data_IF_629573851171
#
_entry.id   IF_629573851171
#
_cell.length_a   1.000
_cell.length_b   1.000
_cell.length_c   1.000
_cell.angle_alpha   90.00
_cell.angle_beta   90.00
_cell.angle_gamma   90.00
#
_symmetry.space_group_name_H-M   'P 1'
#
loop_
_entity.id
_entity.type
_entity.pdbx_description
1 polymer ?
#
# COMPACT_ATOMS: atom_id res chain seq x y z
N UNK A 1 -32.07 10.23 -16.33
CA UNK A 1 -31.01 10.43 -15.45
C UNK A 1 -29.77 10.90 -16.02
N UNK A 2 -29.84 12.19 -16.09
CA UNK A 2 -28.42 12.86 -16.31
C UNK A 2 -27.15 12.06 -15.50
N UNK A 3 -26.12 12.02 -16.08
CA UNK A 3 -25.07 11.32 -15.75
C UNK A 3 -24.05 12.50 -15.03
N UNK A 4 -23.85 11.97 -13.63
CA UNK A 4 -23.13 13.05 -13.10
C UNK A 4 -21.85 13.47 -13.36
N UNK A 5 -21.62 14.97 -13.89
CA UNK A 5 -20.72 15.55 -14.44
C UNK A 5 -19.32 15.65 -13.98
N UNK A 6 -18.33 14.43 -14.46
CA UNK A 6 -16.86 14.14 -13.77
C UNK A 6 -16.17 15.75 -13.98
N UNK A 7 -15.51 16.12 -12.80
CA UNK A 7 -14.73 17.55 -12.72
C UNK A 7 -13.10 17.02 -12.00
N UNK A 8 -11.99 17.27 -12.15
CA UNK A 8 -11.15 16.96 -11.52
C UNK A 8 -11.00 18.40 -11.01
N UNK A 9 -10.84 18.57 -9.47
CA UNK A 9 -10.70 19.70 -8.55
C UNK A 9 -9.75 20.26 -8.52
N UNK A 10 -8.26 19.95 -8.90
CA UNK A 10 -7.69 20.58 -8.81
C UNK A 10 -6.18 20.57 -9.92
N UNK A 11 -6.56 22.16 -10.04
CA UNK A 11 -5.10 22.92 -11.01
C UNK A 11 -4.97 24.09 -10.30
N UNK A 12 -3.24 23.90 -9.94
CA UNK A 12 -2.96 25.09 -9.20
C UNK A 12 -3.12 26.84 -9.93
N UNK A 13 -3.88 27.87 -9.36
CA UNK A 13 -3.96 28.83 -10.08
C UNK A 13 -5.44 29.18 -10.93
N UNK A 14 -6.40 28.11 -10.80
CA UNK A 14 -7.41 27.83 -11.31
C UNK A 14 -8.75 28.17 -10.26
N UNK A 15 -10.00 28.91 -10.48
CA UNK A 15 -10.62 28.98 -9.42
C UNK A 15 -11.79 27.99 -10.03
N UNK A 16 -12.15 26.71 -9.62
CA UNK A 16 -13.79 26.73 -10.21
C UNK A 16 -15.04 26.64 -9.69
N UNK A 17 -16.07 27.16 -10.39
CA UNK A 17 -16.90 27.61 -10.18
C UNK A 17 -17.90 26.54 -10.70
N UNK A 18 -19.13 25.98 -9.68
CA UNK A 18 -19.94 24.93 -9.69
C UNK A 18 -21.62 25.77 -9.29
N UNK A 19 -22.76 25.17 -9.75
CA UNK A 19 -23.95 25.50 -9.30
C UNK A 19 -24.26 25.23 -8.48
N UNK A 20 -24.93 25.92 -7.63
CA UNK A 20 -25.28 25.72 -6.48
C UNK A 20 -26.05 24.62 -6.06
N UNK A 21 -26.19 23.62 -5.13
CA UNK A 21 -26.83 22.38 -4.83
C UNK A 21 -26.51 21.31 -5.91
N UNK A 22 -25.07 21.25 -6.33
CA UNK A 22 -25.09 20.50 -7.09
C UNK A 22 -24.33 19.53 -7.04
N UNK A 23 -24.69 17.92 -7.14
CA UNK A 23 -24.04 16.63 -6.10
C UNK A 23 -22.31 16.62 -7.20
N UNK A 24 -21.42 16.71 -6.59
CA UNK A 24 -20.25 17.06 -6.95
C UNK A 24 -19.35 15.70 -6.92
N UNK A 25 -18.51 15.30 -7.55
CA UNK A 25 -17.57 13.85 -7.26
C UNK A 25 -16.34 14.66 -7.02
N UNK A 26 -15.80 14.41 -6.25
CA UNK A 26 -14.11 15.46 -6.21
C UNK A 26 -13.49 14.36 -5.58
N UNK A 27 -12.33 14.85 -6.50
CA UNK A 27 -10.55 14.09 -5.89
C UNK A 27 -9.92 14.80 -6.61
N UNK A 28 -8.29 14.71 -5.99
CA UNK A 28 -7.33 15.56 -6.56
C UNK A 28 -6.35 14.26 -6.36
N UNK A 29 -5.02 14.28 -6.93
CA UNK A 29 -3.54 14.10 -6.88
C UNK A 29 -2.77 14.91 -7.10
N UNK A 30 -1.83 14.06 -6.65
CA UNK A 30 -0.26 14.77 -6.78
C UNK A 30 1.03 14.26 -6.95
N UNK A 31 2.48 14.21 -7.86
CA UNK A 31 2.45 15.38 -9.14
C UNK A 31 1.29 15.07 -9.66
N UNK A 32 1.13 17.05 -9.97
CA UNK A 32 0.15 16.97 -11.35
C UNK A 32 0.75 16.47 -12.37
N UNK A 33 -0.19 15.86 -12.96
CA UNK A 33 1.08 15.13 -14.39
C UNK A 33 0.22 16.13 -15.85
N UNK A 34 0.20 16.97 -16.37
CA UNK A 34 0.28 18.02 -17.25
C UNK A 34 -0.07 17.30 -18.83
N UNK A 35 0.38 15.92 -18.88
CA UNK A 35 0.58 15.13 -20.09
C UNK A 35 -0.52 14.57 -20.53
N UNK A 36 -1.54 13.83 -19.50
CA UNK A 36 -2.72 13.38 -20.00
C UNK A 36 -3.71 14.38 -20.69
N UNK A 37 -3.73 14.34 -21.58
CA UNK A 37 -5.14 15.60 -22.49
C UNK A 37 -6.34 14.79 -22.81
N UNK A 38 -6.28 13.72 -22.61
CA UNK A 38 -8.17 12.40 -22.68
C UNK A 38 -8.69 11.82 -21.46
N UNK A 39 -8.05 12.31 -20.45
CA UNK A 39 -8.39 11.44 -19.80
C UNK A 39 -8.62 11.82 -18.23
N UNK A 40 -9.67 12.87 -17.88
CA UNK A 40 -9.71 12.98 -16.24
C UNK A 40 -9.50 12.69 -14.85
N UNK A 41 -10.15 11.24 -15.49
CA UNK A 41 -10.17 9.98 -14.33
C UNK A 41 -9.04 8.87 -14.28
N UNK A 42 -8.00 8.98 -14.84
CA UNK A 42 -7.23 7.61 -14.63
C UNK A 42 -5.93 8.73 -14.87
N UNK A 43 -5.01 8.10 -14.08
CA UNK A 43 -3.98 8.58 -13.92
C UNK A 43 -2.68 7.44 -14.50
N UNK A 44 -2.08 7.34 -16.13
CA UNK A 44 -1.25 6.89 -16.44
C UNK A 44 0.62 7.00 -15.55
N UNK A 45 1.14 5.96 -15.06
CA UNK A 45 1.73 6.29 -13.79
C UNK A 45 2.84 5.06 -14.48
N UNK A 46 4.34 5.14 -14.84
CA UNK A 46 4.89 4.83 -15.34
C UNK A 46 5.76 4.68 -14.41
N UNK A 47 7.11 3.18 -13.86
CA UNK A 47 8.11 3.75 -13.87
C UNK A 47 9.39 3.63 -14.63
N UNK A 48 10.38 4.77 -14.74
CA UNK A 48 11.25 4.51 -14.87
C UNK A 48 11.96 3.19 -15.25
N UNK A 49 12.44 2.89 -16.47
CA UNK A 49 12.84 1.96 -17.08
C UNK A 49 14.41 1.82 -16.62
N UNK A 50 15.22 2.86 -16.24
CA UNK A 50 16.69 2.72 -15.41
C UNK A 50 17.07 3.22 -14.20
N UNK A 51 16.24 3.86 -13.73
CA UNK A 51 16.30 4.71 -12.78
C UNK A 51 15.02 4.94 -12.29
N UNK A 52 14.64 4.14 -11.33
CA UNK A 52 13.89 4.29 -10.08
C UNK A 52 13.83 5.61 -8.90
N UNK A 53 14.95 6.14 -8.93
CA UNK A 53 14.89 7.22 -8.04
C UNK A 53 14.08 8.24 -8.87
N UNK A 54 13.52 8.55 -10.07
CA UNK A 54 12.72 9.43 -11.16
C UNK A 54 11.58 8.98 -11.62
N UNK A 55 11.16 7.57 -10.54
CA UNK A 55 9.74 7.40 -10.34
C UNK A 55 8.87 8.29 -9.48
N UNK A 56 7.59 8.84 -10.21
CA UNK A 56 7.36 9.74 -9.29
C UNK A 56 6.02 9.16 -7.81
N UNK A 57 6.49 10.28 -6.59
CA UNK A 57 5.58 9.01 -5.61
C UNK A 57 4.23 10.12 -5.65
N UNK A 58 3.29 9.05 -6.22
CA UNK A 58 1.74 9.64 -6.56
C UNK A 58 1.28 9.45 -5.21
N UNK A 59 0.29 10.85 -4.83
CA UNK A 59 -0.63 10.31 -3.75
C UNK A 59 -1.77 11.27 -4.30
N UNK A 60 -3.08 10.61 -3.98
CA UNK A 60 -4.26 10.65 -4.33
C UNK A 60 -5.03 10.64 -3.18
N UNK A 61 -6.41 11.77 -3.51
CA UNK A 61 -7.15 11.67 -2.64
C UNK A 61 -8.47 10.98 -2.68
N UNK A 62 -8.91 9.96 -2.01
CA UNK A 62 -10.40 9.17 -1.92
C UNK A 62 -11.28 10.43 -2.65
N UNK A 63 -11.78 9.54 -3.05
CA UNK A 63 -12.96 10.66 -3.88
C UNK A 63 -14.43 10.48 -2.71
N UNK A 64 -14.59 11.95 -2.94
CA UNK A 64 -15.80 12.21 -2.02
C UNK A 64 -16.90 13.00 -3.20
N UNK A 65 -18.28 12.68 -2.24
CA UNK A 65 -19.59 12.75 -2.90
C UNK A 65 -20.19 13.62 -1.74
N UNK A 66 -20.06 15.17 -2.68
CA UNK A 66 -20.65 16.03 -2.05
C UNK A 66 -21.70 17.11 -2.55
N UNK A 67 -22.61 17.59 -2.16
CA UNK A 67 -23.58 18.96 -2.76
C UNK A 67 -22.75 19.97 -2.36
N UNK A 68 -22.22 20.77 -3.72
CA UNK A 68 -21.82 22.15 -3.57
C UNK A 68 -22.57 23.04 -2.83
N UNK A 69 -22.32 23.88 -1.85
CA UNK A 69 -22.72 24.92 -1.39
C UNK A 69 -21.51 26.02 -1.48
N UNK A 70 -21.86 27.22 -1.70
CA UNK A 70 -20.69 28.08 -1.81
C UNK A 70 -20.07 28.31 -0.03
N UNK A 71 -18.43 28.66 -0.18
CA UNK A 71 -18.12 28.76 0.94
C UNK A 71 -18.34 27.73 1.52
N UNK A 72 -18.63 26.40 1.20
CA UNK A 72 -18.04 25.05 2.29
C UNK A 72 -16.94 24.78 1.87
N UNK A 73 -15.84 24.07 2.61
CA UNK A 73 -15.02 23.39 2.52
C UNK A 73 -15.21 21.99 2.07
N UNK A 74 -14.12 21.11 1.35
CA UNK A 74 -13.87 19.85 1.16
C UNK A 74 -12.74 19.49 1.89
N UNK A 75 -13.03 18.62 2.61
CA UNK A 75 -11.81 17.57 3.10
C UNK A 75 -11.35 16.43 2.30
N UNK A 76 -10.10 16.59 1.72
CA UNK A 76 -9.65 15.53 0.76
C UNK A 76 -8.25 14.46 1.61
N UNK A 77 -8.62 13.61 1.69
CA UNK A 77 -7.63 13.26 2.76
C UNK A 77 -6.64 11.98 1.41
N UNK A 78 -5.30 12.71 1.35
CA UNK A 78 -4.50 12.17 0.51
C UNK A 78 -3.88 11.08 1.04
N UNK A 79 -3.51 9.71 0.10
CA UNK A 79 -2.78 8.73 0.64
C UNK A 79 -1.40 8.28 -0.49
N UNK A 80 -0.77 7.83 -0.22
CA UNK A 80 0.06 7.17 -1.50
C UNK A 80 -0.53 5.59 -2.06
N UNK A 81 -0.43 5.54 -3.55
CA UNK A 81 -1.21 5.31 -4.18
C UNK A 81 0.04 3.95 -4.24
N UNK A 82 1.24 3.88 -4.49
CA UNK A 82 2.45 2.93 -4.69
C UNK A 82 2.95 2.45 -3.55
N UNK A 83 3.37 1.45 -3.88
CA UNK A 83 4.45 0.44 -2.67
C UNK A 83 5.58 1.43 -2.58
N UNK A 84 6.53 1.21 -1.29
CA UNK A 84 7.18 1.33 -0.83
C UNK A 84 8.06 0.48 -0.58
N UNK A 85 9.71 0.31 -0.95
CA UNK A 85 10.16 -1.01 -0.93
C UNK A 85 11.82 -0.56 -0.49
N UNK A 86 12.12 -0.95 1.29
CA UNK A 86 13.38 -0.95 1.30
C UNK A 86 13.95 -2.45 1.67
N UNK A 87 15.35 -2.55 0.76
CA UNK A 87 15.97 -3.94 1.45
C UNK A 87 17.09 -3.85 2.08
N UNK A 88 17.29 -4.37 3.13
CA UNK A 88 18.54 -4.61 4.05
C UNK A 88 18.99 -6.28 3.79
N UNK A 89 20.40 -6.38 4.08
CA UNK A 89 21.49 -7.17 3.68
C UNK A 89 21.99 -7.36 4.64
N UNK A 90 22.62 -9.01 5.49
CA UNK A 90 23.63 -9.23 6.22
C UNK A 90 23.83 -10.47 5.67
N UNK A 91 25.12 -11.11 5.84
CA UNK A 91 25.49 -12.15 5.55
C UNK A 91 25.34 -13.30 6.69
N UNK A 92 25.37 -14.25 6.41
CA UNK A 92 24.71 -15.17 7.23
C UNK A 92 26.31 -16.31 7.45
N UNK A 93 26.97 -16.15 6.37
CA UNK A 93 27.98 -17.37 6.53
C UNK A 93 29.47 -16.81 6.33
N UNK A 94 29.33 -15.28 6.96
CA UNK A 94 30.95 -14.71 7.22
C UNK A 94 30.48 -13.62 6.39
N UNK A 95 31.88 -12.47 6.77
CA UNK A 95 31.61 -11.50 5.44
C UNK A 95 31.57 -12.47 3.96
N UNK A 96 30.88 -11.18 3.08
CA UNK A 96 30.94 -11.17 2.58
C UNK A 96 30.85 -9.87 1.52
N UNK A 97 31.81 -10.21 0.09
CA UNK A 97 31.43 -8.88 -0.99
C UNK A 97 30.55 -9.24 -2.22
N UNK A 98 29.55 -8.10 -2.33
CA UNK A 98 28.73 -8.01 -3.49
C UNK A 98 29.47 -7.21 -4.33
N UNK A 99 29.06 -7.36 -5.47
CA UNK A 99 29.65 -6.58 -6.55
C UNK A 99 28.38 -6.04 -7.29
N UNK A 100 27.24 -6.32 -7.43
CA UNK A 100 26.05 -5.51 -7.51
C UNK A 100 24.88 -5.88 -7.59
N UNK A 101 23.05 -5.16 -6.89
CA UNK A 101 22.58 -6.06 -6.46
C UNK A 101 21.35 -4.92 -7.39
N UNK A 102 20.57 -5.97 -7.77
CA UNK A 102 19.82 -5.20 -8.92
C UNK A 102 18.22 -5.95 -8.61
N UNK A 103 17.22 -5.02 -8.78
CA UNK A 103 15.94 -5.57 -9.24
C UNK A 103 15.33 -5.46 -10.48
N UNK A 104 15.18 -6.99 -11.07
CA UNK A 104 14.64 -6.97 -12.22
C UNK A 104 13.62 -6.67 -12.33
N UNK A 105 12.25 -5.89 -13.35
CA UNK A 105 11.13 -5.98 -13.60
C UNK A 105 10.85 -6.22 -14.95
N UNK A 106 9.74 -7.65 -14.97
CA UNK A 106 9.86 -7.98 -16.18
C UNK A 106 9.12 -6.84 -17.18
N UNK A 107 9.22 -7.05 -18.27
CA UNK A 107 8.25 -6.14 -19.56
C UNK A 107 6.78 -5.99 -19.22
N UNK A 108 6.33 -5.24 -19.74
CA UNK A 108 5.31 -4.97 -19.79
C UNK A 108 4.03 -4.77 -18.54
N UNK A 109 4.72 -4.66 -17.40
CA UNK A 109 5.00 -4.62 -16.01
C UNK A 109 5.07 -3.23 -15.27
N UNK A 110 5.82 -2.20 -16.27
CA UNK A 110 6.21 -1.15 -16.16
C UNK A 110 5.71 0.36 -16.17
N UNK A 111 4.47 -0.30 -16.70
CA UNK A 111 3.60 0.71 -16.58
C UNK A 111 1.85 0.21 -15.94
N UNK A 112 1.05 0.99 -15.64
CA UNK A 112 -0.12 1.34 -14.91
C UNK A 112 -1.14 2.27 -14.38
N UNK A 113 -2.54 2.03 -14.90
CA UNK A 113 -3.74 3.08 -14.69
C UNK A 113 -4.23 2.88 -13.55
N UNK A 114 -4.23 4.22 -12.80
CA UNK A 114 -4.81 4.56 -11.19
C UNK A 114 -6.09 4.86 -11.88
N UNK A 115 -7.19 4.35 -11.61
CA UNK A 115 -8.89 4.89 -11.79
C UNK A 115 -9.13 5.68 -10.77
N UNK A 116 -9.17 6.95 -10.52
CA UNK A 116 -9.40 8.25 -9.84
C UNK A 116 -10.97 7.62 -9.50
N UNK A 117 -11.65 7.18 -10.14
CA UNK A 117 -12.49 7.09 -9.85
C UNK A 117 -13.37 5.99 -9.08
N UNK A 118 -12.62 4.55 -9.14
CA UNK A 118 -13.21 3.20 -8.86
C UNK A 118 -11.39 2.72 -7.83
N UNK A 119 -10.59 3.57 -7.14
CA UNK A 119 -9.64 3.46 -6.90
C UNK A 119 -8.56 2.28 -6.62
N UNK A 120 -8.83 2.04 -7.89
CA UNK A 120 -8.54 0.84 -8.52
C UNK A 120 -7.38 0.71 -9.34
N UNK A 121 -5.77 -0.21 -9.00
CA UNK A 121 -5.00 -0.09 -10.64
C UNK A 121 -5.36 -1.19 -11.63
N UNK A 122 -5.24 -0.45 -12.83
CA UNK A 122 -5.79 -1.25 -13.92
C UNK A 122 -4.03 -1.55 -14.67
N UNK A 123 -4.78 -2.83 -15.28
CA UNK A 123 -3.15 -3.12 -16.39
C UNK A 123 -3.53 -1.79 -17.59
N UNK A 124 -2.26 -1.42 -17.82
CA UNK A 124 -2.28 -0.97 -18.61
C UNK A 124 -1.87 -1.40 -20.59
N UNK A 125 -2.61 -1.57 -21.77
CA UNK A 125 -2.73 -2.33 -23.01
C UNK A 125 -1.40 -1.32 -23.46
N UNK A 126 -0.44 -0.82 -23.04
CA UNK A 126 0.53 -0.42 -23.65
C UNK A 126 1.64 -1.28 -23.32
N UNK A 127 2.44 -1.87 -24.43
CA UNK A 127 3.58 -2.27 -24.61
C UNK A 127 4.63 -1.52 -23.73
N UNK A 128 5.76 -2.12 -22.86
CA UNK A 128 6.33 -1.18 -21.84
C UNK A 128 7.87 -2.21 -21.79
N UNK A 129 8.86 -1.26 -21.87
CA UNK A 129 9.95 -2.24 -21.60
C UNK A 129 10.28 -2.92 -20.44
N UNK A 130 11.22 -3.93 -19.93
CA UNK A 130 11.84 -4.39 -18.84
C UNK A 130 12.26 -3.06 -18.10
N UNK A 131 12.15 -3.08 -16.59
CA UNK A 131 13.19 -2.00 -15.95
C UNK A 131 13.99 -2.83 -15.18
N UNK A 132 15.29 -2.50 -14.95
CA UNK A 132 16.66 -2.66 -14.23
C UNK A 132 16.92 -1.82 -13.24
N UNK A 133 16.84 -1.65 -11.60
CA UNK A 133 17.23 -1.06 -11.05
C UNK A 133 18.26 -1.30 -10.14
N UNK A 134 19.20 -0.67 -10.58
CA UNK A 134 20.30 -0.48 -9.65
C UNK A 134 20.25 0.02 -7.91
N UNK A 135 20.56 -1.21 -7.22
CA UNK A 135 20.36 -0.63 -5.55
C UNK A 135 21.26 -0.37 -4.83
N UNK A 136 22.30 -1.17 -5.19
CA UNK A 136 24.23 -0.97 -4.48
C UNK A 136 24.45 -1.58 -5.69
N UNK A 137 26.16 -1.20 -5.46
CA UNK A 137 27.19 -1.85 -5.91
C UNK A 137 28.42 -1.91 -4.88
N UNK A 138 29.38 -3.11 -4.94
CA UNK A 138 30.57 -3.14 -4.28
C UNK A 138 30.14 -2.86 -3.17
N UNK A 139 29.34 -3.67 -2.10
CA UNK A 139 28.80 -3.77 -0.76
C UNK A 139 29.40 -4.27 -0.27
N UNK A 140 30.59 -3.98 0.74
CA UNK A 140 30.57 -5.14 1.91
C UNK A 140 29.15 -5.50 2.56
N UNK A 141 29.07 -7.24 3.02
CA UNK A 141 28.37 -7.39 3.78
C UNK A 141 29.18 -8.03 5.07
N UNK A 142 28.56 -8.12 6.38
CA UNK A 142 28.75 -8.94 7.23
C UNK A 142 27.14 -9.29 8.02
N UNK A 143 27.77 -9.76 9.41
CA UNK A 143 26.36 -9.68 10.55
C UNK A 143 25.35 -9.24 10.53
N UNK A 144 25.53 -7.81 10.27
CA UNK A 144 24.45 -6.32 10.54
C UNK A 144 24.32 -6.38 9.17
N UNK A 145 22.86 -6.01 9.49
CA UNK A 145 22.24 -5.48 7.89
C UNK A 145 22.67 -4.20 7.54
N UNK A 146 22.77 -3.92 6.22
CA UNK A 146 22.81 -2.91 5.86
C UNK A 146 22.21 -2.18 4.76
N UNK A 147 21.57 -1.43 4.29
CA UNK A 147 20.01 -1.18 3.38
C UNK A 147 21.27 -1.03 2.14
N UNK A 148 20.28 -1.32 1.29
CA UNK A 148 21.34 -2.27 -0.15
C UNK A 148 20.04 -0.87 -0.82
N UNK A 149 19.71 0.14 -0.61
CA UNK A 149 19.08 1.57 -0.90
C UNK A 149 18.74 2.54 -0.31
N UNK A 150 19.47 4.03 -0.97
CA UNK A 150 19.49 4.95 -0.28
C UNK A 150 17.95 5.23 0.05
N UNK A 151 17.18 5.10 -0.70
CA UNK A 151 16.02 6.11 -0.96
C UNK A 151 15.08 4.52 -0.96
N UNK A 152 13.82 4.30 -0.73
CA UNK A 152 12.96 3.20 -0.78
C UNK A 152 12.54 3.54 -2.39
N UNK A 153 12.42 2.38 -3.50
CA UNK A 153 11.85 1.81 -4.18
C UNK A 153 10.45 1.81 -4.23
N UNK A 154 10.61 3.22 -5.29
CA UNK A 154 8.42 2.87 -5.48
C UNK A 154 8.48 1.79 -6.54
N UNK A 155 7.05 1.23 -6.34
CA UNK A 155 6.80 -0.45 -7.67
C UNK A 155 5.09 -0.39 -7.30
N UNK A 156 4.24 -0.75 -8.18
CA UNK A 156 3.09 -0.96 -8.16
C UNK A 156 2.69 -2.18 -7.36
N UNK A 157 1.27 -2.01 -6.34
CA UNK A 157 0.98 -3.34 -5.28
C UNK A 157 0.96 -4.37 -6.17
N UNK A 158 1.30 -5.55 -5.61
CA UNK A 158 0.89 -6.91 -6.07
C UNK A 158 2.06 -7.11 -7.34
N UNK A 159 2.86 -6.45 -7.53
CA UNK A 159 3.50 -7.11 -8.78
C UNK A 159 4.95 -7.54 -8.49
N UNK A 160 4.61 -8.69 -7.35
CA UNK A 160 5.52 -9.59 -6.70
C UNK A 160 6.27 -10.62 -7.55
N UNK A 161 5.37 -11.30 -8.11
CA UNK A 161 6.00 -12.08 -9.29
C UNK A 161 6.45 -11.83 -10.52
N UNK A 162 6.35 -10.53 -11.32
CA UNK A 162 7.34 -9.72 -11.92
C UNK A 162 8.61 -8.80 -11.65
N UNK A 163 8.97 -9.36 -10.22
CA UNK A 163 9.76 -8.20 -9.60
C UNK A 163 10.95 -9.69 -9.28
N UNK A 164 12.23 -9.32 -9.80
CA UNK A 164 13.25 -10.32 -9.18
C UNK A 164 14.50 -9.46 -8.58
N UNK A 165 14.83 -9.94 -7.63
CA UNK A 165 15.71 -9.37 -6.70
C UNK A 165 17.69 -10.33 -7.33
N UNK A 166 18.28 -9.86 -7.71
CA UNK A 166 19.24 -10.36 -8.03
C UNK A 166 20.55 -9.99 -7.43
N UNK A 167 21.70 -10.43 -6.64
CA UNK A 167 23.19 -10.21 -6.20
C UNK A 167 23.72 -11.08 -6.91
N UNK A 168 24.98 -10.19 -7.19
CA UNK A 168 26.55 -10.98 -7.70
C UNK A 168 27.31 -10.77 -6.84
N UNK A 169 27.60 -12.02 -5.55
CA UNK A 169 28.38 -12.58 -4.83
C UNK A 169 29.71 -12.89 -5.24
N UNK A 170 30.63 -12.06 -4.71
CA UNK A 170 32.49 -12.58 -5.01
C UNK A 170 32.78 -13.76 -4.52
N UNK A 171 33.11 -14.50 -5.24
CA UNK A 171 33.61 -16.14 -4.93
C UNK A 171 35.06 -15.71 -4.04
N UNK A 172 35.31 -17.16 -3.54
CA UNK A 172 36.50 -17.18 -3.43
C UNK A 172 37.85 -17.14 -4.48
N UNK A 173 37.22 -17.68 -5.48
CA UNK A 173 38.00 -17.51 -6.96
C UNK A 173 38.34 -15.81 -7.48
N UNK A 174 37.76 -15.33 -6.97
CA UNK A 174 37.73 -13.65 -7.24
C UNK A 174 36.91 -13.66 -8.19
N UNK A 175 35.55 -14.37 -8.94
CA UNK A 175 34.29 -14.14 -9.64
C UNK A 175 32.98 -14.07 -8.68
N UNK A 176 32.57 -13.48 -10.04
CA UNK A 176 31.36 -13.33 -9.32
C UNK A 176 29.99 -14.23 -9.43
N UNK A 177 29.38 -14.79 -8.65
CA UNK A 177 28.14 -15.99 -8.43
C UNK A 177 26.61 -14.83 -8.73
N UNK A 178 26.40 -15.03 -9.14
CA UNK A 178 24.74 -14.46 -9.16
C UNK A 178 23.72 -15.30 -8.43
N UNK A 179 22.59 -14.97 -7.58
CA UNK A 179 22.02 -15.67 -6.75
C UNK A 179 20.70 -14.31 -7.06
N UNK A 180 19.60 -15.09 -7.34
CA UNK A 180 18.45 -14.70 -7.69
C UNK A 180 17.38 -14.51 -6.69
N UNK A 181 15.85 -14.19 -6.61
CA UNK A 181 14.73 -14.32 -5.78
C UNK A 181 14.01 -13.69 -6.61
N UNK A 182 13.21 -14.14 -7.05
CA UNK A 182 11.30 -13.46 -7.12
C UNK A 182 11.12 -12.66 -5.75
N UNK A 183 10.36 -11.22 -5.89
CA UNK A 183 9.71 -10.87 -4.55
C UNK A 183 8.54 -11.91 -3.91
N UNK A 184 7.58 -13.00 -4.87
CA UNK A 184 6.52 -13.76 -4.40
C UNK A 184 7.22 -14.92 -4.43
N UNK A 185 8.47 -15.06 -3.86
CA UNK A 185 9.34 -16.11 -3.47
C UNK A 185 9.46 -15.98 -1.70
N UNK A 186 9.05 -14.68 -1.29
CA UNK A 186 9.12 -14.32 -0.33
C UNK A 186 8.44 -14.82 0.86
N UNK A 187 9.10 -15.54 1.83
CA UNK A 187 8.10 -16.49 2.48
C UNK A 187 8.73 -16.13 4.20
N UNK A 188 7.52 -15.97 5.04
CA UNK A 188 8.40 -15.25 6.59
C UNK A 188 8.65 -16.97 7.28
N UNK A 189 8.84 -17.43 8.42
CA UNK A 189 9.51 -18.24 8.84
C UNK A 189 8.50 -19.34 8.74
N UNK A 190 6.98 -19.23 8.96
CA UNK A 190 6.11 -20.42 8.84
C UNK A 190 6.25 -20.69 7.24
N UNK A 191 6.80 -20.22 6.25
CA UNK A 191 6.59 -21.15 4.85
C UNK A 191 5.34 -19.69 3.97
N UNK A 192 4.67 -18.58 5.12
CA UNK A 192 3.31 -18.42 4.90
C UNK A 192 4.05 -17.18 3.25
N UNK A 193 3.39 -16.75 2.50
CA UNK A 193 4.00 -15.97 1.74
C UNK A 193 3.73 -14.28 1.98
N UNK A 194 5.05 -13.34 1.94
CA UNK A 194 4.47 -12.13 2.76
C UNK A 194 4.84 -11.17 1.37
N UNK A 195 2.86 -10.38 1.76
CA UNK A 195 2.97 -9.76 0.58
C UNK A 195 3.31 -8.50 0.89
N UNK A 196 4.73 -7.90 -0.05
CA UNK A 196 6.06 -6.72 0.12
C UNK A 196 5.83 -5.70 -0.35
N UNK A 197 4.84 -5.72 -1.35
CA UNK A 197 4.29 -4.79 -2.06
C UNK A 197 2.76 -4.61 -2.14
N UNK A 198 2.09 -3.31 -0.84
CA UNK A 198 0.94 -3.03 -0.68
C UNK A 198 0.45 -1.39 -0.95
N UNK A 199 -0.56 -1.21 -1.46
CA UNK A 199 -0.39 0.17 -1.57
C UNK A 199 -0.73 1.41 -0.65
N UNK A 200 -0.11 1.94 -0.58
CA UNK A 200 0.23 3.08 0.82
C UNK A 200 1.02 2.15 1.67
N UNK A 201 2.06 1.56 1.46
CA UNK A 201 2.33 1.00 2.50
C UNK A 201 4.60 1.29 2.18
N UNK A 202 5.20 1.61 3.11
CA UNK A 202 6.57 1.18 3.38
C UNK A 202 6.96 0.20 3.99
N UNK A 203 7.60 -0.98 3.24
CA UNK A 203 7.80 -2.50 3.49
C UNK A 203 9.31 -2.09 3.63
N UNK A 204 9.72 -2.61 4.82
CA UNK A 204 11.36 -2.99 4.76
C UNK A 204 11.55 -4.42 4.95
N UNK A 205 12.10 -5.09 3.90
CA UNK A 205 12.44 -6.57 3.95
C UNK A 205 14.26 -7.09 4.44
N UNK A 206 14.09 -7.44 5.06
CA UNK A 206 15.62 -7.61 5.58
C UNK A 206 16.21 -9.11 5.36
N UNK A 207 16.92 -9.82 4.24
CA UNK A 207 17.72 -10.40 4.06
C UNK A 207 18.96 -11.13 4.81
N UNK A 208 18.84 -12.17 4.86
CA UNK A 208 20.48 -13.14 5.05
C UNK A 208 20.46 -13.75 3.81
N UNK A 209 21.67 -13.34 3.27
CA UNK A 209 22.62 -13.70 2.29
C UNK A 209 23.71 -15.15 2.84
N UNK A 210 23.09 -16.52 1.77
CA UNK A 210 23.93 -17.88 2.55
C UNK A 210 24.13 -18.03 1.05
N UNK A 211 25.05 -18.88 0.73
CA UNK A 211 26.16 -19.37 0.33
C UNK A 211 25.13 -19.48 -0.76
N UNK A 212 24.27 -19.94 -1.61
CA UNK A 212 23.42 -20.10 -2.55
C UNK A 212 22.28 -19.72 -2.63
N UNK A 213 22.04 -19.31 -1.62
CA UNK A 213 20.06 -18.43 -1.24
C UNK A 213 19.95 -17.49 -0.68
N UNK A 214 18.87 -16.75 -0.65
CA UNK A 214 18.54 -15.91 0.45
C UNK A 214 17.61 -16.56 1.54
N UNK A 215 17.69 -16.28 2.77
CA UNK A 215 16.69 -16.04 3.66
C UNK A 215 15.69 -14.86 4.33
N UNK A 216 14.26 -14.89 4.61
CA UNK A 216 13.91 -14.10 5.43
C UNK A 216 14.26 -13.90 6.86
N UNK A 217 14.80 -12.88 6.95
CA UNK A 217 15.42 -13.05 8.69
C UNK A 217 14.05 -12.10 9.63
N UNK A 218 13.87 -11.03 8.42
CA UNK A 218 12.83 -9.97 9.50
C UNK A 218 11.80 -9.59 8.54
N UNK A 219 10.86 -9.22 8.33
CA UNK A 219 9.98 -7.94 7.80
C UNK A 219 9.15 -6.91 8.89
N UNK A 220 9.33 -5.41 8.28
CA UNK A 220 8.38 -5.15 8.99
C UNK A 220 7.41 -4.39 7.48
N UNK A 221 5.87 -4.10 7.90
CA UNK A 221 4.83 -3.14 7.07
C UNK A 221 4.69 -1.79 7.96
N UNK A 222 4.71 -0.58 7.29
CA UNK A 222 4.03 0.55 8.07
C UNK A 222 3.30 1.20 7.01
N UNK A 223 2.33 1.57 8.02
CA UNK A 223 1.47 2.66 6.30
C UNK A 223 2.73 3.96 6.28
N UNK A 224 2.39 4.60 5.13
CA UNK A 224 3.10 5.56 4.59
C UNK A 224 2.00 6.43 4.64
N UNK A 225 2.63 7.31 5.94
CA UNK A 225 2.11 8.50 6.33
C UNK A 225 1.97 10.09 5.33
N UNK A 226 0.96 10.49 5.10
CA UNK A 226 1.50 11.78 4.26
C UNK A 226 1.82 12.93 5.50
N UNK A 227 3.02 12.91 5.51
CA UNK A 227 3.31 14.16 6.47
C UNK A 227 2.91 15.35 5.97
N UNK A 228 1.40 15.72 6.93
CA UNK A 228 0.53 17.00 6.77
C UNK A 228 1.69 17.66 7.08
N UNK A 229 2.31 19.10 5.73
CA UNK A 229 3.36 19.92 6.30
C UNK A 229 2.68 21.44 7.24
N UNK A 230 1.36 21.26 7.53
CA UNK A 230 0.28 22.31 8.57
C UNK A 230 0.07 21.56 9.68
N UNK A 231 -0.90 20.54 9.98
CA UNK A 231 -0.60 19.54 11.16
C UNK A 231 0.63 19.21 11.46
N UNK A 232 1.27 19.79 12.29
CA UNK A 232 1.83 18.95 13.63
C UNK A 232 0.54 18.39 14.23
N UNK A 233 0.43 17.06 14.17
CA UNK A 233 -0.41 16.67 14.76
C UNK A 233 0.36 16.71 16.43
N UNK A 234 -0.48 18.02 17.60
CA UNK A 234 0.18 18.42 18.75
C UNK A 234 -0.70 16.80 18.88
N UNK A 235 -0.01 15.47 19.81
CA UNK A 235 -0.41 14.33 20.30
C UNK A 235 -1.21 15.16 21.44
N UNK A 236 -2.55 14.76 21.51
CA UNK A 236 -3.66 15.49 22.45
C UNK A 236 -3.06 14.27 23.63
N UNK A 237 -2.70 14.88 24.40
CA UNK A 237 -2.59 13.72 25.91
C UNK A 237 -3.88 13.26 25.76
N UNK A 238 -4.20 11.62 25.91
CA UNK A 238 -5.69 11.23 25.89
C UNK A 238 -5.79 10.24 24.53
N UNK A 239 -5.11 10.35 23.56
CA UNK A 239 -5.36 9.32 22.29
C UNK A 239 -4.99 8.18 22.66
N UNK A 240 -5.50 7.35 22.83
CA UNK A 240 -5.44 5.45 22.99
C UNK A 240 -4.39 5.39 21.64
N UNK A 241 -3.57 4.80 21.31
CA UNK A 241 -2.76 3.73 20.66
C UNK A 241 -3.06 2.29 20.41
N UNK A 242 -3.30 1.99 19.77
CA UNK A 242 -3.89 0.67 19.51
C UNK A 242 -4.12 -0.55 18.29
N UNK A 243 -4.60 -1.28 18.28
CA UNK A 243 -4.77 -2.28 17.02
C UNK A 243 -6.15 -2.65 16.89
N UNK A 244 -6.73 -2.32 15.93
CA UNK A 244 -7.77 -3.48 15.64
C UNK A 244 -8.02 -4.69 15.49
N UNK A 245 -8.50 -5.83 16.07
CA UNK A 245 -8.64 -7.50 15.91
C UNK A 245 -9.96 -7.11 14.31
N UNK A 246 -9.45 -7.78 13.29
CA UNK A 246 -10.38 -7.87 12.06
C UNK A 246 -11.15 -9.39 12.46
N UNK A 247 -12.16 -9.44 12.95
CA UNK A 247 -13.09 -10.93 12.80
C UNK A 247 -14.10 -11.30 11.67
N UNK A 248 -13.90 -11.90 10.92
CA UNK A 248 -15.55 -12.14 10.15
C UNK A 248 -16.04 -13.12 10.56
N UNK A 249 -17.53 -12.68 10.66
CA UNK A 249 -18.01 -13.97 11.24
C UNK A 249 -19.47 -14.56 10.12
N UNK A 250 -19.21 -15.93 10.64
CA UNK A 250 -19.48 -17.26 9.55
C UNK A 250 -20.87 -16.73 9.50
N UNK A 251 -21.47 -17.16 8.12
CA UNK A 251 -22.74 -17.85 7.54
C UNK A 251 -22.19 -18.37 6.80
N UNK A 252 -21.35 -18.90 5.84
CA UNK A 252 -21.16 -20.13 5.43
C UNK A 252 -20.02 -20.55 6.16
N UNK A 253 -19.75 -21.84 5.77
CA UNK A 253 -18.31 -22.69 6.42
C UNK A 253 -17.17 -22.67 5.19
N UNK A 254 -17.42 -21.97 3.47
CA UNK A 254 -16.27 -21.65 2.86
C UNK A 254 -16.03 -20.29 3.36
N UNK A 255 -16.35 -19.28 4.31
CA UNK A 255 -15.79 -17.58 4.91
C UNK A 255 -15.27 -18.14 5.82
N UNK A 256 -14.38 -19.72 6.12
CA UNK A 256 -13.35 -19.67 6.93
C UNK A 256 -12.23 -18.93 6.34
N UNK A 257 -11.84 -17.94 5.47
CA UNK A 257 -10.33 -17.75 5.03
C UNK A 257 -10.70 -16.57 4.09
N UNK A 258 -11.45 -15.48 4.18
CA UNK A 258 -11.82 -14.53 3.90
C UNK A 258 -11.11 -13.17 4.92
N UNK A 259 -10.90 -13.71 6.21
CA UNK A 259 -9.71 -12.84 7.26
C UNK A 259 -8.41 -12.24 6.72
N UNK A 260 -7.60 -13.75 5.89
CA UNK A 260 -6.38 -13.78 5.78
C UNK A 260 -5.90 -13.12 4.25
N UNK A 261 -7.09 -12.88 3.67
CA UNK A 261 -7.20 -12.36 2.48
C UNK A 261 -7.58 -10.53 2.65
N UNK A 262 -8.00 -10.41 3.81
CA UNK A 262 -8.00 -8.63 4.39
C UNK A 262 -6.31 -8.46 4.61
N UNK A 263 -6.61 -7.24 3.59
CA UNK A 263 -5.30 -6.66 3.29
C UNK A 263 -4.52 -5.33 4.30
N UNK A 264 -5.93 -4.26 4.54
CA UNK A 264 -6.16 -3.25 5.12
C UNK A 264 -7.30 -2.84 5.20
N UNK A 265 -7.36 -1.78 6.37
CA UNK A 265 -8.75 -1.75 6.36
C UNK A 265 -8.87 0.38 6.35
N UNK A 266 -10.05 0.66 5.95
CA UNK A 266 -10.00 2.13 5.93
C UNK A 266 -11.55 2.49 6.73
N UNK A 267 -11.18 3.16 8.01
CA UNK A 267 -12.46 3.81 8.43
C UNK A 267 -13.12 5.01 8.62
N UNK A 268 -14.05 5.85 7.89
CA UNK A 268 -14.29 7.26 7.75
C UNK A 268 -15.29 6.76 8.90
N UNK A 269 -15.37 8.09 9.89
CA UNK A 269 -16.43 8.41 10.85
C UNK A 269 -16.01 10.20 11.44
N UNK A 270 -17.26 10.31 11.52
CA UNK A 270 -17.35 11.81 12.14
C UNK A 270 -16.27 12.97 11.81
N UNK A 271 -15.63 12.95 10.16
CA UNK A 271 -15.18 13.64 9.79
C UNK A 271 -13.48 13.29 9.79
N UNK A 272 -12.83 12.16 10.16
CA UNK A 272 -11.76 11.34 10.41
C UNK A 272 -11.93 10.45 9.39
N UNK A 273 -10.47 9.99 9.37
CA UNK A 273 -10.27 8.67 8.43
C UNK A 273 -8.96 8.15 9.07
N UNK A 274 -8.92 6.48 9.62
CA UNK A 274 -8.17 5.95 10.02
C UNK A 274 -8.28 4.43 9.15
N UNK A 275 -6.75 4.56 8.74
CA UNK A 275 -6.18 3.37 8.05
C UNK A 275 -5.51 2.55 8.98
N UNK A 276 -5.36 1.37 8.57
CA UNK A 276 -4.59 0.60 9.18
C UNK A 276 -4.67 -1.03 7.94
N UNK A 277 -3.32 -1.42 8.02
CA UNK A 277 -2.97 -2.56 7.38
C UNK A 277 -2.83 -3.74 8.62
N UNK A 278 -3.33 -5.22 7.76
CA UNK A 278 -3.56 -6.13 8.35
C UNK A 278 -1.79 -6.58 8.74
N UNK A 279 -1.23 -7.12 10.06
CA UNK A 279 0.13 -7.21 10.23
C UNK A 279 0.55 -8.60 10.40
N UNK A 280 -0.62 -8.83 11.24
CA UNK A 280 -0.88 -10.94 11.36
C UNK A 280 -2.09 -11.49 11.26
N UNK A 281 -1.72 -12.69 10.86
CA UNK A 281 -3.38 -13.38 10.87
C UNK A 281 -3.33 -14.45 12.19
N UNK A 282 -4.39 -14.82 12.23
CA UNK A 282 -4.78 -16.18 13.76
C UNK A 282 -5.61 -17.37 13.23
N UNK A 283 -5.31 -18.27 12.90
CA UNK A 283 -6.17 -19.26 12.45
C UNK A 283 -7.06 -19.53 13.49
N UNK A 284 -6.17 -19.45 15.03
CA UNK A 284 -6.77 -20.22 15.67
C UNK A 284 -8.27 -19.50 16.29
N UNK A 285 -8.31 -17.85 15.72
CA UNK A 285 -9.57 -17.09 16.74
C UNK A 285 -10.08 -16.60 15.03
N UNK A 286 -9.59 -17.37 13.76
CA UNK A 286 -10.19 -16.40 12.54
C UNK A 286 -10.44 -15.21 12.78
N UNK A 287 -9.07 -14.36 12.70
CA UNK A 287 -9.07 -12.81 13.27
C UNK A 287 -7.52 -12.54 12.46
N UNK A 288 -8.22 -11.62 12.21
CA UNK A 288 -6.81 -10.10 11.65
C UNK A 288 -6.57 -9.46 12.39
N UNK A 289 -5.25 -9.33 13.12
CA UNK A 289 -4.81 -8.29 13.52
C UNK A 289 -4.12 -6.79 13.00
N UNK A 290 -4.32 -5.96 13.20
CA UNK A 290 -3.84 -4.40 12.16
C UNK A 290 -2.57 -4.10 12.68
N UNK A 291 -1.90 -3.27 12.22
CA UNK A 291 -0.55 -2.38 12.80
C UNK A 291 -1.27 -1.69 13.97
N UNK A 292 -0.18 -1.02 14.88
CA UNK A 292 -0.52 0.41 15.83
C UNK A 292 -0.85 0.96 15.18
N UNK A 293 -2.21 1.80 15.31
CA UNK A 293 -2.78 2.98 14.79
C UNK A 293 -2.55 4.22 15.88
N UNK A 294 -1.98 5.32 15.76
CA UNK A 294 -1.56 6.35 16.36
C UNK A 294 -2.83 6.93 17.42
N UNK A 295 -4.50 6.73 16.59
CA UNK A 295 -5.24 7.06 17.30
C UNK A 295 -6.45 6.40 16.77
N UNK A 296 -6.91 5.15 17.47
CA UNK A 296 -7.77 4.34 17.45
C UNK A 296 -8.89 5.14 17.43
N UNK A 297 -10.22 5.06 16.30
CA UNK A 297 -11.82 5.51 16.59
C UNK A 297 -12.04 5.10 17.84
N UNK A 298 -13.13 6.18 18.82
CA UNK A 298 -13.39 5.96 19.65
C UNK A 298 -15.13 5.00 19.46
N UNK A 299 -15.58 5.69 18.29
CA UNK A 299 -16.79 5.57 18.46
C UNK A 299 -17.18 5.88 16.53
N UNK A 300 -17.86 4.73 16.60
CA UNK A 300 -18.48 5.02 14.84
C UNK A 300 -19.80 5.57 14.71
N UNK A 301 -20.17 6.52 14.33
CA UNK A 301 -21.14 6.90 14.14
C UNK A 301 -22.44 6.35 12.89
N UNK A 302 -23.51 6.27 12.78
CA UNK A 302 -24.23 5.73 11.78
C UNK A 302 -24.15 5.35 10.44
N UNK A 303 -23.03 6.90 10.07
CA UNK A 303 -23.11 7.09 8.84
C UNK A 303 -21.27 6.67 8.04
N UNK A 304 -21.13 6.18 9.51
CA UNK A 304 -19.40 5.45 9.46
C UNK A 304 -19.19 4.31 7.89
N UNK A 305 -18.39 4.36 7.40
CA UNK A 305 -17.88 3.80 6.07
C UNK A 305 -16.46 3.01 6.75
N UNK A 306 -16.69 1.72 6.26
CA UNK A 306 -15.78 0.70 6.32
C UNK A 306 -15.47 0.09 5.41
N UNK A 307 -14.61 0.47 4.54
CA UNK A 307 -13.32 0.06 3.57
C UNK A 307 -12.64 -0.94 3.86
N UNK A 308 -12.87 -2.27 2.98
CA UNK A 308 -11.67 -3.54 3.41
C UNK A 308 -10.81 -3.53 1.81
N UNK A 309 -9.79 -3.71 1.92
CA UNK A 309 -9.14 -4.31 0.96
C UNK A 309 -8.39 -5.54 0.80
N UNK A 310 -8.38 -6.06 -0.60
CA UNK A 310 -8.32 -7.43 -0.12
C UNK A 310 -6.79 -7.80 -1.03
N UNK A 311 -6.05 -8.79 -0.57
CA UNK A 311 -4.58 -9.11 -1.63
C UNK A 311 -5.13 -9.55 -2.67
N UNK A 312 -6.06 -9.84 -3.60
CA UNK A 312 -6.16 -9.58 -4.75
C UNK A 312 -6.62 -8.09 -4.91
N UNK A 313 -6.40 -7.07 -4.40
CA UNK A 313 -6.56 -5.72 -4.58
C UNK A 313 -8.28 -5.27 -4.90
N UNK A 314 -9.14 -6.15 -4.96
CA UNK A 314 -10.48 -5.79 -4.60
C UNK A 314 -10.77 -5.15 -3.75
N UNK A 315 -11.73 -4.30 -3.42
CA UNK A 315 -11.96 -3.42 -2.43
C UNK A 315 -13.50 -2.89 -2.44
N UNK A 316 -13.92 -3.60 -0.83
CA UNK A 316 -15.21 -3.93 -0.62
C UNK A 316 -15.74 -2.94 0.46
N UNK A 317 -16.47 -1.91 0.19
CA UNK A 317 -17.41 -1.23 1.00
C UNK A 317 -18.55 -1.97 1.77
N UNK A 318 -18.05 -2.09 2.89
CA UNK A 318 -19.03 -3.10 3.95
C UNK A 318 -19.74 -1.87 4.42
N UNK A 319 -21.12 -2.32 4.72
CA UNK A 319 -22.20 -1.13 5.06
C UNK A 319 -22.52 -1.44 6.47
N UNK A 320 -23.12 -0.35 7.23
CA UNK A 320 -22.72 -0.62 8.67
C UNK A 320 -23.68 -1.30 9.48
N UNK A 321 -24.53 -1.73 8.63
CA UNK A 321 -25.92 -2.71 9.24
C UNK A 321 -24.64 -4.38 9.14
N UNK A 322 -23.57 -4.53 8.30
CA UNK A 322 -22.85 -5.35 8.12
C UNK A 322 -21.35 -5.60 8.91
N UNK A 323 -21.37 -4.75 10.10
CA UNK A 323 -20.10 -4.90 10.83
C UNK A 323 -20.17 -4.58 12.52
N UNK A 324 -20.02 -4.76 12.97
CA UNK A 324 -19.91 -4.50 14.77
C UNK A 324 -18.80 -4.32 15.40
N UNK A 325 -18.41 -3.19 16.02
CA UNK A 325 -17.63 -2.38 16.15
C UNK A 325 -17.45 -2.70 17.90
N UNK A 326 -16.69 -2.84 18.61
CA UNK A 326 -16.73 -3.09 19.59
C UNK A 326 -15.33 -2.71 20.51
N UNK A 327 -15.04 -2.20 21.37
CA UNK A 327 -14.39 -2.17 22.31
C UNK A 327 -13.83 -2.58 23.77
N UNK A 328 -12.63 -3.15 23.41
CA UNK A 328 -12.35 -4.20 24.91
C UNK A 328 -10.90 -3.40 25.00
N UNK A 329 -10.94 -3.14 26.52
CA UNK A 329 -9.82 -2.42 26.83
C UNK A 329 -8.51 -1.70 26.77
N UNK A 330 -7.65 -2.49 25.64
CA UNK A 330 -6.85 -2.14 25.15
C UNK A 330 -6.64 -2.38 23.55
N UNK A 331 -8.02 -3.34 23.29
CA UNK A 331 -7.88 -3.46 21.81
C UNK A 331 -9.70 -3.57 21.13
N UNK A 332 -9.58 -2.95 19.95
CA UNK A 332 -10.71 -2.32 19.32
C UNK A 332 -10.62 -3.63 18.67
N UNK A 333 -12.29 -4.39 18.73
CA UNK A 333 -12.77 -6.10 17.78
C UNK A 333 -13.90 -4.82 16.82
N UNK A 334 -13.03 -5.46 15.75
CA UNK A 334 -14.41 -5.16 14.49
C UNK A 334 -14.43 -6.50 13.40
N UNK A 335 -15.90 -6.75 14.17
CA UNK A 335 -16.65 -7.74 13.36
C UNK A 335 -17.93 -7.86 11.98
N UNK A 336 -16.90 -8.50 11.27
CA UNK A 336 -17.41 -8.24 9.76
C UNK A 336 -18.30 -8.90 9.12
N UNK A 337 -19.72 -9.36 9.05
CA UNK A 337 -20.58 -10.57 8.68
C UNK A 337 -19.85 -10.73 6.97
N UNK A 338 -19.94 -12.14 7.01
CA UNK A 338 -19.35 -12.65 5.65
C UNK A 338 -19.60 -12.01 4.10
N UNK A 339 -21.85 -12.20 4.63
CA UNK A 339 -22.44 -11.75 3.60
C UNK A 339 -22.10 -10.41 2.57
N UNK A 340 -20.95 -9.63 3.53
CA UNK A 340 -20.90 -8.52 3.14
C UNK A 340 -19.76 -8.68 1.86
N UNK A 341 -19.44 -9.71 1.81
CA UNK A 341 -17.95 -10.14 0.66
C UNK A 341 -18.75 -10.77 -0.45
N UNK A 342 -20.43 -10.77 -0.75
CA UNK A 342 -20.69 -12.10 -1.76
C UNK A 342 -21.43 -10.74 -2.18
N UNK A 343 -21.46 -9.81 -2.46
CA UNK A 343 -22.14 -8.38 -3.47
C UNK A 343 -22.12 -8.15 -4.65
#
# INVERSE_FOLDING_TARGET
>A
SLLPYYYLAWQEGKEQYWPDEQELWITAYNPLNNKDSHSNNKLNIALHPENWRMTPDVVVADPVTTKYFPNTPVDLSFHHIMSSLNIKMKSADGDAQLGKVELFIEENQSARFYNLKTTQWEKSTASTPSANYLLSENTSLSSIPVNLNSTSVLLFPGMEQFVRLTVDKKLLDGSYGAISMKLSDIKDKTGTPIPVLLPGVRSTLTLSLKSTNFSVDNYSLQEWEVVDAGRATMHTEGEKEGQIEINVRRINPLDSEIYKKIQSIQIISGGKEYRTIVTSTSPLTFSALTGTLNELPQYLDTQSQLIVYMTDNSVWKIPFSMYQYQYDENRLILTIDSEAFNQ
#
